data_IF_245623096756
#
_entry.id   IF_245623096756
#
_cell.length_a   1.000
_cell.length_b   1.000
_cell.length_c   1.000
_cell.angle_alpha   90.00
_cell.angle_beta   90.00
_cell.angle_gamma   90.00
#
_symmetry.space_group_name_H-M   'P 1'
#
loop_
_entity.id
_entity.type
_entity.pdbx_description
1 polymer ?
#
# COMPACT_ATOMS: atom_id res chain seq x y z
N UNK A 1 -18.08 -13.31 2.29
CA UNK A 1 -18.55 -14.88 1.97
C UNK A 1 -18.28 -15.97 3.16
N UNK A 2 -16.69 -15.62 3.51
CA UNK A 2 -16.52 -16.92 4.75
C UNK A 2 -16.76 -16.54 6.01
N UNK A 3 -16.84 -15.32 6.22
CA UNK A 3 -17.74 -14.69 7.40
C UNK A 3 -19.11 -15.08 7.52
N UNK A 4 -19.69 -14.44 6.13
CA UNK A 4 -21.45 -15.13 6.32
C UNK A 4 -21.62 -16.27 6.09
N UNK A 5 -20.92 -17.51 5.76
CA UNK A 5 -21.15 -18.21 6.06
C UNK A 5 -21.02 -18.99 7.57
N UNK A 6 -19.54 -18.55 7.94
CA UNK A 6 -19.21 -18.84 9.62
C UNK A 6 -20.84 -18.83 10.85
N UNK A 7 -21.61 -17.21 10.18
CA UNK A 7 -22.40 -17.09 11.13
C UNK A 7 -23.57 -17.39 10.55
N UNK A 8 -23.69 -18.34 9.64
CA UNK A 8 -25.07 -18.89 8.55
C UNK A 8 -25.95 -17.00 8.63
N UNK A 9 -25.40 -16.15 8.13
CA UNK A 9 -26.44 -14.88 7.49
C UNK A 9 -26.19 -14.39 6.25
N UNK A 10 -26.10 -15.48 5.74
CA UNK A 10 -25.94 -15.44 3.98
C UNK A 10 -27.62 -14.78 3.79
N UNK A 11 -28.96 -15.16 4.52
CA UNK A 11 -30.06 -14.22 4.26
C UNK A 11 -29.93 -12.91 4.57
N UNK A 12 -28.99 -13.00 5.02
CA UNK A 12 -29.19 -11.23 5.84
C UNK A 12 -28.50 -10.16 4.67
N UNK A 13 -27.35 -11.13 4.13
CA UNK A 13 -26.42 -10.58 3.13
C UNK A 13 -26.72 -10.13 1.68
N UNK A 14 -27.83 -11.43 1.16
CA UNK A 14 -28.70 -10.78 0.08
C UNK A 14 -29.74 -10.16 0.18
N UNK A 15 -30.27 -9.60 1.65
CA UNK A 15 -31.17 -8.88 1.72
C UNK A 15 -30.23 -7.63 1.48
N UNK A 16 -29.39 -7.01 2.10
CA UNK A 16 -28.64 -6.09 1.75
C UNK A 16 -28.49 -6.16 0.34
N UNK A 17 -27.48 -7.11 -0.31
CA UNK A 17 -27.24 -6.40 -1.34
C UNK A 17 -28.27 -6.58 -2.65
N UNK A 18 -29.57 -7.05 -1.95
CA UNK A 18 -30.60 -6.84 -2.82
C UNK A 18 -31.33 -5.33 -2.91
N UNK A 19 -31.19 -4.67 -1.47
CA UNK A 19 -31.37 -3.66 -1.41
C UNK A 19 -30.73 -2.46 -1.79
N UNK A 20 -29.41 -2.62 -1.92
CA UNK A 20 -28.45 -2.03 -3.10
C UNK A 20 -28.73 -2.16 -4.43
N UNK A 21 -29.13 -3.18 -4.43
CA UNK A 21 -29.13 -3.66 -5.88
C UNK A 21 -30.53 -3.10 -6.87
N UNK A 22 -31.57 -2.90 -5.89
CA UNK A 22 -32.81 -2.07 -6.45
C UNK A 22 -32.65 -0.72 -6.47
N UNK A 23 -31.84 -0.25 -5.46
CA UNK A 23 -31.17 1.21 -5.49
C UNK A 23 -30.36 1.57 -7.23
N UNK A 24 -29.34 0.74 -6.92
CA UNK A 24 -28.89 1.17 -8.34
C UNK A 24 -29.88 0.94 -9.48
N UNK A 25 -30.43 -0.25 -9.30
CA UNK A 25 -31.36 -0.51 -10.80
C UNK A 25 -32.74 1.07 -10.91
N UNK A 26 -33.11 1.10 -10.09
CA UNK A 26 -33.82 2.45 -9.74
C UNK A 26 -32.53 3.88 -10.52
N UNK A 27 -31.41 4.38 -10.33
CA UNK A 27 -30.64 5.03 -10.84
C UNK A 27 -30.40 4.78 -12.25
N UNK A 28 -29.97 3.66 -12.62
CA UNK A 28 -29.61 3.09 -13.92
C UNK A 28 -31.16 3.40 -15.01
N UNK A 29 -32.17 2.88 -14.59
CA UNK A 29 -33.64 3.44 -15.13
C UNK A 29 -33.84 4.43 -15.15
N UNK A 30 -33.66 5.51 -14.50
CA UNK A 30 -33.56 6.83 -14.66
C UNK A 30 -32.79 7.44 -15.98
N UNK A 31 -31.47 7.15 -15.66
CA UNK A 31 -30.38 7.17 -16.67
C UNK A 31 -30.70 6.89 -18.00
N UNK A 32 -30.95 5.77 -18.11
CA UNK A 32 -31.75 5.40 -19.45
C UNK A 32 -32.43 5.50 -20.08
N UNK A 33 -33.80 5.63 -19.43
CA UNK A 33 -34.83 6.71 -19.85
C UNK A 33 -34.68 8.16 -19.87
N UNK A 34 -33.76 8.72 -19.27
CA UNK A 34 -33.51 10.21 -20.21
C UNK A 34 -32.64 10.13 -21.55
N UNK A 35 -31.73 9.39 -21.24
CA UNK A 35 -30.76 9.23 -22.43
C UNK A 35 -31.84 8.65 -23.80
N UNK A 36 -32.59 7.78 -23.26
CA UNK A 36 -33.52 7.56 -24.50
C UNK A 36 -34.05 8.30 -25.46
N UNK A 37 -35.03 8.66 -24.27
CA UNK A 37 -35.92 10.57 -24.80
C UNK A 37 -34.82 11.18 -25.46
N UNK A 38 -34.01 11.16 -25.05
CA UNK A 38 -32.99 12.53 -25.44
C UNK A 38 -32.10 11.97 -27.36
N UNK A 39 -32.12 10.56 -27.09
CA UNK A 39 -31.80 9.98 -28.65
C UNK A 39 -32.56 10.07 -29.61
N UNK A 40 -34.17 9.69 -28.65
CA UNK A 40 -35.30 9.67 -29.55
C UNK A 40 -35.32 10.98 -30.06
N UNK A 41 -35.55 11.90 -29.09
CA UNK A 41 -35.42 13.31 -29.91
C UNK A 41 -35.16 13.91 -31.15
N UNK A 42 -33.47 13.61 -30.49
CA UNK A 42 -31.99 13.76 -31.63
C UNK A 42 -32.85 13.33 -33.03
N UNK A 43 -33.29 11.89 -32.87
CA UNK A 43 -33.60 11.43 -34.43
C UNK A 43 -34.90 11.46 -35.08
N UNK A 44 -35.45 11.95 -34.09
CA UNK A 44 -36.52 12.97 -34.63
C UNK A 44 -36.18 13.82 -35.57
N UNK A 45 -35.51 14.73 -34.67
CA UNK A 45 -35.14 16.61 -35.77
C UNK A 45 -34.57 16.27 -36.75
N UNK A 46 -33.40 15.36 -36.96
CA UNK A 46 -32.29 14.64 -37.48
C UNK A 46 -33.13 14.65 -39.00
N UNK A 47 -34.26 13.16 -38.64
CA UNK A 47 -35.11 12.98 -40.19
C UNK A 47 -36.20 13.93 -40.42
N UNK A 48 -36.66 14.64 -39.60
CA UNK A 48 -37.19 15.98 -39.77
C UNK A 48 -36.81 16.91 -40.98
N UNK A 49 -35.11 17.13 -40.34
CA UNK A 49 -34.50 17.84 -41.19
C UNK A 49 -34.11 17.26 -42.88
N UNK A 50 -34.30 16.08 -42.65
CA UNK A 50 -34.09 15.30 -44.11
C UNK A 50 -35.01 15.40 -44.72
N UNK A 51 -36.00 15.01 -44.01
CA UNK A 51 -37.45 15.21 -44.93
C UNK A 51 -38.23 16.70 -45.57
N UNK A 52 -37.38 17.37 -44.55
CA UNK A 52 -37.93 19.09 -45.17
C UNK A 52 -36.70 19.35 -46.23
N UNK A 53 -35.93 18.86 -46.09
CA UNK A 53 -34.72 19.41 -47.37
C UNK A 53 -35.22 18.53 -48.78
N UNK A 54 -35.97 17.53 -48.60
CA UNK A 54 -35.65 16.83 -50.06
C UNK A 54 -37.63 17.00 -50.37
N UNK A 55 -38.01 17.31 -49.49
CA UNK A 55 -39.62 18.02 -49.91
C UNK A 55 -39.49 19.45 -50.79
N UNK A 56 -38.69 20.15 -49.93
CA UNK A 56 -38.39 21.73 -50.02
C UNK A 56 -37.64 21.98 -51.63
N UNK A 57 -36.20 20.85 -51.76
CA UNK A 57 -35.89 20.93 -52.94
C UNK A 57 -37.04 20.13 -53.63
N UNK A 58 -37.26 19.15 -53.49
CA UNK A 58 -38.17 18.71 -54.85
C UNK A 58 -39.08 19.92 -55.13
N UNK A 59 -39.55 20.67 -54.52
CA UNK A 59 -40.82 21.53 -54.88
C UNK A 59 -40.12 23.16 -55.71
N UNK A 60 -38.42 23.56 -55.24
CA UNK A 60 -37.97 23.71 -55.62
C UNK A 60 -37.54 23.51 -57.49
N UNK A 61 -37.29 22.03 -57.49
CA UNK A 61 -36.53 21.50 -59.01
C UNK A 61 -38.26 21.70 -59.60
N UNK A 62 -39.53 21.90 -59.09
CA UNK A 62 -40.61 22.03 -59.73
C UNK A 62 -41.04 22.58 -60.46
N UNK A 63 -40.62 24.54 -59.53
CA UNK A 63 -40.75 25.42 -60.21
C UNK A 63 -39.59 25.89 -61.19
N UNK A 64 -38.03 24.78 -61.48
CA UNK A 64 -37.02 25.25 -62.45
C UNK A 64 -36.14 25.94 -61.57
N UNK A 65 -36.08 25.96 -60.05
CA UNK A 65 -35.31 27.28 -59.65
C UNK A 65 -33.88 26.57 -59.06
N UNK A 66 -34.22 24.99 -59.33
CA UNK A 66 -32.98 23.87 -58.59
C UNK A 66 -32.95 22.88 -59.36
N UNK A 67 -31.77 22.23 -59.39
CA UNK A 67 -31.31 21.06 -60.33
C UNK A 67 -31.27 20.30 -59.52
N UNK A 68 -31.53 18.81 -59.70
CA UNK A 68 -31.75 17.73 -59.23
C UNK A 68 -30.49 17.04 -58.41
N UNK A 69 -29.27 17.17 -59.19
CA UNK A 69 -27.57 16.99 -58.44
C UNK A 69 -27.56 18.35 -57.56
N UNK A 70 -28.25 19.47 -57.67
CA UNK A 70 -27.94 20.26 -56.43
C UNK A 70 -28.92 19.14 -54.83
N UNK A 71 -29.90 18.90 -54.90
CA UNK A 71 -30.79 18.55 -54.24
C UNK A 71 -29.92 17.33 -53.56
N UNK A 72 -29.00 16.33 -54.82
CA UNK A 72 -28.53 14.91 -54.25
C UNK A 72 -27.35 15.50 -53.21
N UNK A 73 -26.75 16.72 -53.55
CA UNK A 73 -25.61 17.22 -52.86
C UNK A 73 -25.64 17.93 -51.61
N UNK A 74 -26.64 18.56 -51.69
CA UNK A 74 -27.11 19.02 -50.28
C UNK A 74 -27.77 18.00 -49.55
N UNK A 75 -28.20 16.46 -50.09
CA UNK A 75 -28.99 15.81 -48.96
C UNK A 75 -27.42 14.93 -48.47
N UNK A 76 -26.41 14.88 -49.49
CA UNK A 76 -24.94 14.42 -49.10
C UNK A 76 -24.26 15.07 -48.00
N UNK A 77 -24.76 16.44 -47.88
CA UNK A 77 -23.92 17.14 -46.86
C UNK A 77 -24.59 17.07 -45.87
N UNK A 78 -25.97 17.22 -45.92
CA UNK A 78 -26.32 16.88 -44.75
C UNK A 78 -26.37 15.69 -43.90
N UNK A 79 -26.52 14.49 -44.41
CA UNK A 79 -26.02 13.18 -44.20
C UNK A 79 -24.57 13.23 -43.24
N UNK A 80 -23.26 13.84 -44.50
CA UNK A 80 -22.68 13.47 -43.47
C UNK A 80 -22.17 14.65 -42.47
N UNK A 81 -23.40 15.76 -42.42
CA UNK A 81 -22.89 16.78 -41.04
C UNK A 81 -23.92 16.13 -39.81
N UNK A 82 -24.27 15.13 -40.24
CA UNK A 82 -25.83 14.59 -39.01
C UNK A 82 -24.33 14.12 -38.05
N UNK A 83 -23.66 12.98 -38.80
CA UNK A 83 -22.52 12.31 -37.98
C UNK A 83 -21.18 13.04 -36.79
N UNK A 84 -21.06 13.95 -36.87
CA UNK A 84 -20.30 15.17 -35.90
C UNK A 84 -21.38 15.89 -34.82
N UNK A 85 -22.35 16.42 -35.30
CA UNK A 85 -23.15 16.80 -34.47
C UNK A 85 -23.94 15.60 -33.65
N UNK A 86 -24.08 14.02 -33.94
CA UNK A 86 -24.69 13.03 -32.79
C UNK A 86 -23.07 12.92 -31.91
N UNK A 87 -21.91 12.71 -32.49
CA UNK A 87 -20.67 12.81 -32.05
C UNK A 87 -20.53 13.92 -30.39
N UNK A 88 -20.91 15.17 -31.33
CA UNK A 88 -21.06 16.33 -30.15
C UNK A 88 -21.93 16.09 -29.34
N UNK A 89 -23.03 15.84 -29.35
CA UNK A 89 -23.75 15.43 -28.38
C UNK A 89 -23.70 14.40 -27.15
N UNK A 90 -22.73 13.37 -27.39
CA UNK A 90 -22.46 12.46 -27.01
C UNK A 90 -21.13 12.52 -26.33
N UNK A 91 -20.24 14.23 -26.72
CA UNK A 91 -19.17 14.15 -26.10
C UNK A 91 -18.94 14.74 -24.67
N UNK A 92 -20.63 15.34 -24.25
CA UNK A 92 -20.97 15.91 -23.29
C UNK A 92 -20.72 15.05 -22.13
N UNK A 93 -21.10 13.81 -22.38
CA UNK A 93 -20.74 12.63 -21.36
C UNK A 93 -19.50 12.25 -20.92
N UNK A 94 -18.61 12.59 -22.27
CA UNK A 94 -17.63 11.87 -22.29
C UNK A 94 -16.40 12.23 -21.57
N UNK A 95 -17.14 13.77 -22.16
CA UNK A 95 -16.71 14.87 -21.52
C UNK A 95 -16.52 15.14 -19.73
N UNK A 96 -17.46 14.71 -19.12
CA UNK A 96 -17.81 14.90 -18.06
C UNK A 96 -17.34 13.64 -16.82
N UNK A 97 -17.26 12.46 -17.53
CA UNK A 97 -16.69 11.61 -16.94
C UNK A 97 -14.75 11.32 -17.29
N UNK A 98 -14.31 12.45 -18.73
CA UNK A 98 -13.06 12.29 -18.45
C UNK A 98 -12.72 13.43 -17.37
N UNK A 99 -13.24 14.38 -17.08
CA UNK A 99 -12.81 15.53 -15.97
C UNK A 99 -13.08 14.60 -14.29
N UNK A 100 -14.55 13.85 -14.57
CA UNK A 100 -14.49 13.69 -13.19
C UNK A 100 -13.15 12.37 -12.56
N UNK A 101 -12.11 11.82 -14.03
CA UNK A 101 -10.90 10.97 -13.77
C UNK A 101 -9.94 12.07 -13.62
N UNK A 102 -10.37 12.75 -14.07
CA UNK A 102 -8.94 14.02 -13.94
C UNK A 102 -8.70 14.40 -12.69
N UNK A 103 -9.88 15.28 -12.71
CA UNK A 103 -10.23 15.79 -10.60
C UNK A 103 -9.62 14.74 -9.68
N UNK A 104 -9.90 13.27 -9.80
CA UNK A 104 -9.51 12.06 -8.79
C UNK A 104 -7.56 12.29 -9.13
N UNK A 105 -7.35 12.04 -10.23
CA UNK A 105 -6.08 12.20 -10.40
C UNK A 105 -5.16 13.19 -9.81
N UNK A 106 -6.06 14.30 -10.50
CA UNK A 106 -4.72 15.49 -9.94
C UNK A 106 -5.05 15.55 -8.43
N UNK A 107 -6.34 15.53 -7.60
CA UNK A 107 -5.98 15.17 -5.98
C UNK A 107 -5.05 14.55 -5.44
N UNK A 108 -5.29 12.83 -6.49
CA UNK A 108 -4.15 11.90 -5.50
C UNK A 108 -2.81 12.73 -5.47
N UNK A 109 -2.38 13.56 -6.98
CA UNK A 109 -1.17 13.75 -7.29
C UNK A 109 -0.79 14.77 -6.56
N UNK A 110 -1.97 15.60 -5.98
CA UNK A 110 -1.80 16.68 -5.05
C UNK A 110 -1.55 16.07 -3.63
N UNK A 111 -1.73 14.90 -3.24
CA UNK A 111 -1.38 14.75 -2.08
C UNK A 111 0.70 15.25 -1.70
N UNK A 112 0.93 15.54 -1.00
CA UNK A 112 1.91 15.60 -0.43
C UNK A 112 2.44 14.97 0.82
N UNK A 113 3.53 14.11 0.76
CA UNK A 113 4.02 13.63 1.55
C UNK A 113 3.94 14.18 2.92
N UNK A 114 3.67 13.67 3.91
CA UNK A 114 3.27 14.21 5.65
C UNK A 114 5.02 14.73 6.15
N UNK A 115 5.70 13.60 5.54
CA UNK A 115 7.29 13.28 5.93
C UNK A 115 8.17 13.97 4.56
N UNK A 116 8.79 14.80 4.61
CA UNK A 116 9.68 15.20 3.94
C UNK A 116 11.18 15.51 4.23
N UNK A 117 11.85 15.21 3.18
CA UNK A 117 13.32 14.96 3.91
C UNK A 117 13.71 17.00 4.14
N UNK A 118 14.83 17.23 4.66
CA UNK A 118 14.70 18.52 4.68
C UNK A 118 15.90 19.08 3.71
N UNK A 119 15.76 20.38 3.43
CA UNK A 119 16.28 20.84 2.13
C UNK A 119 18.01 20.78 2.18
N UNK A 120 18.30 20.58 3.75
CA UNK A 120 19.60 20.39 4.45
C UNK A 120 20.42 18.96 4.24
N UNK A 121 19.42 18.05 4.68
CA UNK A 121 19.41 16.65 4.74
C UNK A 121 20.66 15.93 4.35
N UNK A 122 21.78 15.30 5.54
CA UNK A 122 22.35 14.93 4.98
C UNK A 122 22.84 12.94 4.65
N UNK A 123 22.93 12.80 4.21
CA UNK A 123 23.48 11.00 4.29
C UNK A 123 23.88 10.27 5.51
N UNK A 124 23.27 9.33 5.97
CA UNK A 124 23.94 8.41 7.18
C UNK A 124 25.38 7.99 6.57
N UNK A 125 26.26 8.04 6.21
CA UNK A 125 27.12 7.46 5.80
C UNK A 125 28.01 6.31 7.01
N UNK A 126 28.44 5.58 7.18
CA UNK A 126 29.04 4.25 7.80
C UNK A 126 28.47 4.29 9.04
N UNK A 127 27.06 3.62 9.47
CA UNK A 127 25.98 3.60 10.49
C UNK A 127 26.82 2.60 11.41
N UNK A 128 27.24 3.08 12.74
CA UNK A 128 27.72 1.80 14.03
C UNK A 128 26.27 1.53 14.51
N UNK A 129 25.47 2.10 14.69
CA UNK A 129 24.00 1.55 14.94
C UNK A 129 23.61 2.05 16.83
N UNK A 130 24.53 3.10 16.76
CA UNK A 130 23.92 3.97 17.99
C UNK A 130 22.48 4.59 17.82
N UNK A 131 21.57 4.30 19.13
CA UNK A 131 20.51 4.46 18.29
C UNK A 131 20.20 5.71 20.30
N UNK A 132 19.93 7.39 19.95
CA UNK A 132 19.47 7.31 21.53
C UNK A 132 18.38 8.09 21.27
N UNK A 133 17.75 7.93 22.44
CA UNK A 133 15.86 8.53 22.03
C UNK A 133 15.88 9.52 23.45
N UNK A 134 15.60 10.38 23.34
CA UNK A 134 16.13 11.40 23.78
C UNK A 134 14.56 12.85 24.47
N UNK A 135 14.40 12.10 25.59
CA UNK A 135 12.61 12.76 26.13
C UNK A 135 11.60 12.37 25.23
N UNK A 136 11.61 11.81 24.28
CA UNK A 136 10.32 11.61 22.93
C UNK A 136 9.32 11.31 23.63
N UNK A 137 8.06 12.55 23.44
CA UNK A 137 6.47 12.24 23.48
C UNK A 137 6.11 11.76 21.95
N UNK A 138 4.92 11.59 22.08
CA UNK A 138 4.70 11.31 20.96
C UNK A 138 2.87 10.87 20.79
N UNK A 139 1.70 11.60 19.98
CA UNK A 139 0.43 11.17 19.18
C UNK A 139 0.10 11.46 18.33
N UNK A 140 -0.55 10.22 17.39
CA UNK A 140 -0.81 10.15 16.45
C UNK A 140 -2.18 11.16 16.00
N UNK A 141 -2.24 11.65 14.79
CA UNK A 141 -2.62 12.89 14.45
C UNK A 141 -4.35 12.73 15.01
N UNK A 142 -5.40 13.37 15.55
CA UNK A 142 -6.57 13.48 15.91
C UNK A 142 -6.83 12.78 17.39
N UNK A 143 -5.44 12.25 18.22
CA UNK A 143 -5.68 11.75 19.38
C UNK A 143 -4.80 12.98 20.39
N UNK A 144 -5.01 14.26 19.88
CA UNK A 144 -3.90 15.28 20.79
C UNK A 144 -4.73 15.40 21.88
N UNK A 145 -5.01 14.71 22.78
CA UNK A 145 -5.76 14.42 24.02
C UNK A 145 -5.13 13.32 24.98
N UNK A 146 -4.48 12.19 24.14
CA UNK A 146 -4.26 10.88 24.61
C UNK A 146 -2.42 10.43 23.94
N UNK A 147 -1.62 11.22 24.47
CA UNK A 147 -0.35 10.74 24.13
C UNK A 147 -0.12 9.32 24.44
N UNK A 148 0.46 8.78 23.19
CA UNK A 148 0.88 7.29 23.29
C UNK A 148 2.00 7.31 24.09
N UNK A 149 2.76 8.26 23.85
CA UNK A 149 4.33 7.99 24.46
C UNK A 149 4.82 9.48 24.96
N UNK A 150 5.54 9.62 26.58
CA UNK A 150 5.41 10.26 27.33
C UNK A 150 6.85 10.02 28.26
N UNK A 151 8.17 10.93 27.51
CA UNK A 151 9.10 11.33 27.98
C UNK A 151 9.84 10.50 27.97
N UNK A 152 9.61 9.92 27.06
CA UNK A 152 10.68 8.36 27.16
C UNK A 152 12.37 8.44 26.21
N UNK A 153 13.33 8.42 27.25
CA UNK A 153 14.81 8.37 27.21
C UNK A 153 15.04 6.94 27.06
N UNK A 154 15.87 6.77 26.31
CA UNK A 154 16.54 5.42 26.14
C UNK A 154 17.75 5.63 25.26
N UNK A 155 19.21 4.88 25.70
CA UNK A 155 20.06 4.96 25.03
C UNK A 155 20.65 3.27 24.32
N UNK A 156 20.86 3.63 23.32
CA UNK A 156 21.20 1.48 22.56
C UNK A 156 22.66 1.97 21.98
N UNK A 157 23.31 0.82 22.69
CA UNK A 157 24.98 0.98 21.98
C UNK A 157 25.01 -0.08 20.95
N UNK A 158 26.00 0.61 19.90
CA UNK A 158 26.46 -0.60 19.04
C UNK A 158 26.63 -1.61 18.87
N UNK A 159 25.27 -2.46 17.90
CA UNK A 159 25.53 -3.68 18.64
C UNK A 159 24.74 -4.85 19.95
N UNK A 160 24.25 -3.88 20.73
CA UNK A 160 23.20 -4.20 21.65
C UNK A 160 22.21 -4.70 21.01
N UNK A 161 21.38 -5.88 22.21
CA UNK A 161 20.14 -6.07 21.68
C UNK A 161 19.15 -5.68 22.93
N UNK A 162 18.51 -4.79 22.47
CA UNK A 162 17.41 -4.57 23.77
C UNK A 162 16.15 -5.13 23.18
N UNK A 163 15.32 -5.90 24.53
CA UNK A 163 14.20 -6.67 24.14
C UNK A 163 13.23 -5.53 24.84
N UNK A 164 12.32 -5.25 24.29
CA UNK A 164 10.96 -4.07 24.82
C UNK A 164 9.77 -4.73 24.77
N UNK A 165 9.62 -4.62 26.27
CA UNK A 165 8.14 -5.48 26.77
C UNK A 165 7.45 -4.76 27.31
N UNK A 166 6.15 -5.28 27.52
CA UNK A 166 5.25 -4.44 28.38
C UNK A 166 3.43 -4.88 27.77
N UNK A 167 2.56 -4.55 28.45
CA UNK A 167 1.02 -4.58 27.87
C UNK A 167 0.87 -4.14 26.72
N UNK A 168 -0.36 -4.56 25.76
CA UNK A 168 -0.56 -4.44 24.79
C UNK A 168 -1.15 -2.93 24.80
N UNK A 169 -0.57 -1.89 23.58
CA UNK A 169 -1.54 -0.67 23.87
C UNK A 169 -0.23 0.01 24.57
N UNK A 170 0.43 -0.41 25.39
CA UNK A 170 1.94 0.03 25.68
C UNK A 170 2.58 1.07 25.17
N UNK A 171 2.55 1.67 23.79
CA UNK A 171 3.59 1.91 22.70
C UNK A 171 4.90 1.46 22.43
N UNK A 172 4.59 0.27 22.59
CA UNK A 172 5.93 -0.69 22.05
C UNK A 172 6.33 -0.55 20.22
N UNK A 173 5.34 -0.80 20.11
CA UNK A 173 5.34 -0.85 18.27
C UNK A 173 5.60 0.45 17.94
N UNK A 174 5.08 1.56 18.26
CA UNK A 174 5.40 3.34 18.45
C UNK A 174 6.32 3.58 18.54
N UNK A 175 6.74 3.38 19.81
CA UNK A 175 8.61 3.57 19.64
C UNK A 175 9.38 2.91 18.52
N UNK A 176 9.17 1.79 17.90
CA UNK A 176 10.08 0.94 17.11
C UNK A 176 9.07 1.45 15.72
N UNK A 177 8.54 2.40 15.76
CA UNK A 177 8.01 3.15 14.53
C UNK A 177 8.08 4.56 14.27
N UNK A 178 9.11 5.03 15.19
CA UNK A 178 9.23 6.40 15.37
C UNK A 178 11.19 6.19 15.44
N UNK A 179 11.58 5.38 15.63
CA UNK A 179 13.09 5.12 15.05
C UNK A 179 13.57 4.99 13.65
N UNK A 180 12.72 4.51 12.60
CA UNK A 180 12.93 4.81 11.37
C UNK A 180 12.14 6.25 10.40
N UNK A 181 12.04 7.00 11.60
CA UNK A 181 11.05 8.32 11.09
C UNK A 181 9.72 7.78 10.54
N UNK A 182 8.89 7.25 10.79
CA UNK A 182 7.54 6.53 10.05
C UNK A 182 6.62 7.57 10.48
N UNK A 183 6.74 7.77 11.43
CA UNK A 183 6.02 9.55 11.99
C UNK A 183 7.42 10.46 12.86
N UNK A 184 6.39 11.50 12.41
CA UNK A 184 7.69 12.54 14.01
C UNK A 184 7.06 12.40 14.97
N UNK A 185 8.19 12.63 15.80
CA UNK A 185 8.25 12.91 17.31
C UNK A 185 7.33 13.84 17.09
N UNK A 186 6.44 14.74 18.63
CA UNK A 186 6.11 15.62 18.97
C UNK A 186 7.24 16.60 19.96
N UNK A 187 7.59 16.29 20.36
CA UNK A 187 8.67 16.54 21.51
C UNK A 187 9.99 15.52 21.78
N UNK A 188 10.83 15.98 21.99
CA UNK A 188 12.31 15.71 21.92
C UNK A 188 12.75 14.83 20.82
N UNK A 189 13.64 14.28 20.32
CA UNK A 189 14.62 13.75 19.24
C UNK A 189 15.17 12.61 19.38
N UNK A 190 15.33 12.05 18.31
CA UNK A 190 15.71 11.06 18.15
C UNK A 190 17.14 10.76 17.09
N UNK A 191 17.91 9.89 17.54
CA UNK A 191 19.57 10.22 16.71
C UNK A 191 20.16 8.95 16.73
N UNK A 192 20.60 8.52 15.83
CA UNK A 192 21.59 7.35 14.98
C UNK A 192 23.01 8.06 14.74
N UNK A 193 23.82 7.70 15.50
CA UNK A 193 25.33 7.59 15.41
C UNK A 193 25.72 9.13 15.93
N UNK A 194 24.59 9.85 16.48
CA UNK A 194 24.46 11.25 17.15
C UNK A 194 23.93 11.88 16.37
N UNK A 195 23.55 12.08 15.28
CA UNK A 195 22.56 12.28 14.21
C UNK A 195 20.83 12.67 14.39
N UNK A 196 20.24 13.88 14.46
CA UNK A 196 18.69 13.28 14.31
C UNK A 196 18.33 13.03 13.24
N UNK A 197 17.44 12.23 13.26
CA UNK A 197 16.75 11.53 12.21
C UNK A 197 16.22 12.18 11.16
N UNK A 198 15.81 13.71 11.82
CA UNK A 198 15.14 14.44 10.98
C UNK A 198 15.87 15.77 9.76
N UNK A 199 17.56 15.55 10.66
CA UNK A 199 18.74 15.98 9.77
C UNK A 199 18.88 14.96 8.81
N UNK A 200 18.63 14.11 8.56
CA UNK A 200 19.21 12.83 7.55
C UNK A 200 18.32 12.69 6.50
N UNK A 201 18.48 11.84 5.29
CA UNK A 201 17.69 11.48 4.13
C UNK A 201 17.07 10.57 4.61
N UNK A 202 15.68 9.98 4.32
CA UNK A 202 14.97 9.44 4.93
C UNK A 202 15.51 7.99 4.22
N UNK A 203 16.16 8.10 2.63
CA UNK A 203 16.67 6.76 2.11
C UNK A 203 18.05 6.64 2.50
N UNK A 204 18.97 7.22 3.50
CA UNK A 204 20.22 6.39 3.86
C UNK A 204 19.35 6.19 5.04
N UNK A 205 18.33 6.71 5.97
CA UNK A 205 17.75 6.38 7.34
C UNK A 205 17.10 4.79 6.85
N UNK A 206 16.31 4.46 6.00
CA UNK A 206 15.97 3.45 5.72
C UNK A 206 16.71 2.53 5.26
N UNK A 207 18.09 2.85 4.69
CA UNK A 207 19.12 1.91 3.81
C UNK A 207 19.30 0.77 5.34
N UNK A 208 20.09 1.78 6.66
CA UNK A 208 20.28 1.61 7.49
C UNK A 208 19.59 0.75 8.45
N UNK A 209 18.73 0.74 8.41
CA UNK A 209 17.29 0.05 9.33
C UNK A 209 16.86 -1.03 8.81
N UNK A 210 16.84 -2.29 9.31
CA UNK A 210 16.26 -3.53 8.64
C UNK A 210 14.89 -3.76 9.35
N UNK A 211 13.48 -4.02 9.28
CA UNK A 211 12.37 -4.04 9.98
C UNK A 211 11.81 -5.66 9.56
N UNK A 212 11.70 -6.16 10.25
CA UNK A 212 10.79 -7.56 10.46
C UNK A 212 9.30 -7.48 11.10
N UNK A 213 8.12 -7.06 10.40
CA UNK A 213 6.79 -6.39 10.92
C UNK A 213 6.08 -8.49 11.32
N UNK A 214 5.29 -8.00 12.48
CA UNK A 214 4.36 -8.84 12.72
C UNK A 214 3.66 -9.11 10.95
N UNK A 215 3.07 -8.28 10.96
CA UNK A 215 2.02 -8.92 9.46
C UNK A 215 3.06 -8.56 8.33
N UNK A 216 3.98 -9.82 7.84
CA UNK A 216 4.60 -9.75 6.44
C UNK A 216 3.87 -9.71 5.21
N UNK A 217 4.15 -8.61 4.86
CA UNK A 217 3.46 -8.37 3.43
C UNK A 217 4.41 -8.76 2.34
N UNK A 218 3.76 -8.96 1.73
CA UNK A 218 4.35 -9.96 0.22
C UNK A 218 4.32 -9.53 -0.72
N UNK A 219 4.63 -8.95 -1.54
CA UNK A 219 4.10 -8.37 -3.17
C UNK A 219 3.60 -9.41 -3.82
N UNK A 220 2.60 -9.77 -5.07
CA UNK A 220 2.28 -10.54 -6.13
C UNK A 220 3.40 -10.71 -7.08
N UNK A 221 3.75 -11.05 -6.84
CA UNK A 221 5.30 -11.86 -7.08
C UNK A 221 5.99 -12.95 -7.02
N UNK A 222 6.70 -13.44 -7.60
CA UNK A 222 8.00 -14.42 -7.26
C UNK A 222 8.07 -14.79 -5.97
N UNK A 223 9.02 -15.88 -5.39
CA UNK A 223 9.45 -15.81 -4.17
C UNK A 223 11.01 -15.35 -4.31
N UNK A 224 11.06 -15.42 -5.72
CA UNK A 224 12.92 -14.99 -5.70
C UNK A 224 12.65 -13.10 -5.72
N UNK A 225 11.46 -12.62 -6.41
CA UNK A 225 11.78 -11.43 -6.58
C UNK A 225 11.33 -10.47 -5.31
N UNK A 226 10.24 -11.39 -4.66
CA UNK A 226 10.02 -11.06 -3.17
C UNK A 226 11.25 -10.64 -1.96
N UNK A 227 12.46 -11.80 -2.21
CA UNK A 227 13.41 -11.87 -1.36
C UNK A 227 14.30 -10.76 -2.13
N UNK A 228 14.67 -10.60 -3.53
CA UNK A 228 15.60 -9.42 -4.25
C UNK A 228 15.21 -7.78 -4.03
N UNK A 229 13.89 -7.66 -3.33
CA UNK A 229 13.70 -6.47 -2.59
C UNK A 229 14.30 -6.34 -2.10
N UNK A 230 14.92 -6.70 -1.39
CA UNK A 230 15.53 -6.28 -0.10
C UNK A 230 17.05 -5.61 -0.89
N UNK A 231 17.65 -5.89 -1.66
CA UNK A 231 18.76 -5.32 -3.05
C UNK A 231 18.37 -5.71 -4.14
N UNK A 232 18.06 -4.73 -5.18
CA UNK A 232 16.91 -5.18 -6.55
C UNK A 232 18.31 -5.24 -7.04
N UNK A 233 19.64 -5.21 -6.93
CA UNK A 233 21.10 -5.45 -7.50
C UNK A 233 21.17 -6.46 -7.15
N UNK A 234 21.21 -7.59 -6.28
CA UNK A 234 21.33 -8.92 -5.78
C UNK A 234 21.51 -10.01 -6.72
N UNK A 235 22.41 -10.68 -6.64
CA UNK A 235 22.35 -11.74 -7.61
C UNK A 235 21.54 -12.94 -7.49
N UNK A 236 21.80 -14.10 -8.34
CA UNK A 236 20.99 -14.71 -7.78
C UNK A 236 21.42 -15.76 -7.07
N UNK A 237 22.95 -16.21 -6.52
CA UNK A 237 23.97 -16.66 -5.64
C UNK A 237 23.47 -16.13 -4.32
N UNK A 238 23.12 -14.59 -4.03
CA UNK A 238 23.31 -14.19 -3.40
C UNK A 238 21.87 -14.45 -2.14
N UNK A 239 20.80 -14.26 -3.22
CA UNK A 239 19.43 -14.34 -2.68
C UNK A 239 19.38 -15.98 -2.78
N UNK A 240 19.65 -17.15 -2.95
CA UNK A 240 19.88 -18.27 -2.39
C UNK A 240 20.73 -18.40 -1.29
N UNK A 241 21.55 -17.52 -1.16
CA UNK A 241 22.38 -17.42 0.25
C UNK A 241 21.68 -17.20 1.46
N UNK A 242 20.88 -15.85 1.64
CA UNK A 242 19.80 -15.02 1.97
C UNK A 242 18.65 -15.83 2.58
N UNK A 243 18.14 -16.76 1.52
CA UNK A 243 16.99 -18.01 1.81
C UNK A 243 17.77 -19.31 2.71
N UNK A 244 19.13 -19.85 2.77
CA UNK A 244 20.06 -20.44 3.52
C UNK A 244 19.90 -19.45 4.64
N UNK A 245 20.16 -18.70 4.82
CA UNK A 245 20.26 -18.06 6.45
C UNK A 245 18.82 -17.88 6.65
N UNK A 246 17.82 -17.83 6.39
CA UNK A 246 16.64 -17.73 6.10
C UNK A 246 16.14 -18.59 6.63
N UNK A 247 16.56 -20.04 6.81
CA UNK A 247 16.14 -21.23 6.91
C UNK A 247 14.98 -21.44 6.16
N UNK A 248 14.56 -21.04 4.84
CA UNK A 248 13.92 -20.81 4.25
C UNK A 248 13.87 -21.82 2.38
N UNK A 249 15.44 -22.27 2.20
CA UNK A 249 15.59 -23.11 1.13
C UNK A 249 15.27 -24.13 0.81
N UNK A 250 14.97 -25.03 1.72
CA UNK A 250 14.45 -26.70 1.25
C UNK A 250 12.72 -26.25 1.15
N UNK A 251 12.23 -25.42 1.86
CA UNK A 251 11.04 -25.27 1.69
C UNK A 251 10.70 -24.54 0.61
N UNK A 252 11.81 -23.23 -0.42
CA UNK A 252 11.86 -23.30 -1.63
C UNK A 252 11.43 -23.89 -2.54
N UNK A 253 12.69 -25.03 -2.64
CA UNK A 253 12.98 -26.13 -3.39
C UNK A 253 11.88 -27.21 -3.18
N UNK A 254 11.52 -27.12 -2.29
CA UNK A 254 10.10 -28.17 -2.22
C UNK A 254 8.63 -27.60 -3.26
N UNK A 255 8.80 -26.41 -3.32
CA UNK A 255 7.89 -25.63 -4.00
C UNK A 255 7.77 -26.05 -5.86
N UNK A 256 6.80 -26.27 -6.17
CA UNK A 256 6.30 -26.70 -7.94
C UNK A 256 7.33 -26.25 -8.94
N UNK A 257 8.19 -24.68 -8.35
CA UNK A 257 8.95 -23.80 -9.32
C UNK A 257 9.98 -23.16 -8.59
N UNK A 258 10.35 -23.98 -7.54
CA UNK A 258 11.10 -23.59 -6.63
C UNK A 258 11.29 -21.72 -6.16
N UNK A 259 12.26 -21.12 -6.66
CA UNK A 259 12.32 -19.61 -6.31
C UNK A 259 11.25 -18.84 -7.15
N UNK A 260 10.99 -19.31 -8.70
CA UNK A 260 10.46 -19.02 -9.58
C UNK A 260 8.56 -19.46 -9.11
N UNK A 261 8.55 -19.77 -7.67
CA UNK A 261 7.00 -19.99 -7.69
C UNK A 261 6.24 -18.31 -7.11
N UNK A 262 5.15 -18.15 -7.94
CA UNK A 262 4.32 -17.09 -7.51
C UNK A 262 3.41 -17.15 -6.37
N UNK A 263 4.15 -16.47 -5.62
CA UNK A 263 2.98 -16.15 -4.06
C UNK A 263 1.72 -15.49 -4.14
N UNK A 264 1.22 -15.14 -4.75
CA UNK A 264 -0.22 -14.86 -4.42
C UNK A 264 -0.45 -13.19 -3.89
N UNK A 265 -1.19 -12.85 -4.05
CA UNK A 265 -1.66 -11.61 -3.61
C UNK A 265 -1.26 -11.30 -1.94
N UNK A 266 -1.05 -10.46 -0.93
CA UNK A 266 0.02 -10.59 0.06
C UNK A 266 0.45 -12.24 0.65
N UNK A 267 1.27 -12.77 -0.13
CA UNK A 267 1.26 -13.72 0.00
C UNK A 267 0.85 -14.71 0.13
N UNK A 268 -0.76 -14.82 -0.38
CA UNK A 268 -1.52 -16.02 0.17
C UNK A 268 -1.62 -17.42 0.06
N UNK A 269 -0.09 -17.59 -1.60
CA UNK A 269 -0.02 -19.23 -1.45
C UNK A 269 1.11 -19.60 -0.36
N UNK A 270 1.20 -18.92 0.60
CA UNK A 270 2.79 -19.34 1.50
C UNK A 270 1.51 -19.18 2.93
N UNK A 271 2.48 -20.11 3.79
CA UNK A 271 1.75 -20.25 4.84
C UNK A 271 2.44 -19.14 6.00
N UNK A 272 2.44 -18.80 7.31
CA UNK A 272 2.66 -17.67 8.44
C UNK A 272 4.39 -18.18 8.23
N UNK A 273 4.74 -19.02 8.38
CA UNK A 273 6.35 -19.25 8.83
C UNK A 273 7.01 -18.91 7.73
N UNK A 274 6.39 -19.32 6.26
CA UNK A 274 7.19 -19.41 5.16
C UNK A 274 7.18 -17.80 4.61
N UNK A 275 5.83 -16.62 4.87
CA UNK A 275 5.95 -15.55 4.54
C UNK A 275 7.06 -15.17 6.01
N UNK A 276 7.03 -15.15 6.66
CA UNK A 276 8.10 -14.26 7.46
C UNK A 276 9.37 -14.97 7.35
N UNK A 277 9.88 -16.29 7.07
CA UNK A 277 11.49 -16.53 6.58
C UNK A 277 11.23 -15.87 5.27
N UNK A 278 10.77 -15.55 4.49
CA UNK A 278 10.81 -15.02 3.29
C UNK A 278 11.05 -13.71 3.56
N UNK A 279 10.35 -13.24 4.74
CA UNK A 279 10.80 -11.55 5.20
C UNK A 279 12.27 -11.42 5.59
N UNK A 280 12.60 -12.64 6.45
CA UNK A 280 13.94 -12.35 7.06
C UNK A 280 14.79 -12.29 6.41
N UNK A 281 14.61 -13.70 4.92
CA UNK A 281 15.92 -13.51 4.02
C UNK A 281 16.11 -12.10 3.00
N UNK A 282 14.57 -11.21 3.02
CA UNK A 282 15.16 -9.83 2.40
C UNK A 282 15.91 -9.15 3.47
N UNK A 283 15.73 -9.39 4.95
CA UNK A 283 16.62 -8.39 5.78
C UNK A 283 18.38 -8.78 5.98
N UNK A 284 18.56 -10.23 5.25
CA UNK A 284 19.95 -10.94 5.18
C UNK A 284 20.19 -10.12 3.74
N UNK A 285 19.63 -10.11 2.63
CA UNK A 285 20.49 -9.57 1.69
C UNK A 285 20.46 -8.05 2.08
N UNK A 286 19.37 -7.25 2.46
CA UNK A 286 19.59 -5.97 2.30
C UNK A 286 20.86 -5.90 3.71
N UNK A 287 21.14 -6.58 4.33
CA UNK A 287 22.43 -6.21 5.50
C UNK A 287 22.59 -4.78 6.02
N UNK A 288 21.42 -4.68 7.01
CA UNK A 288 21.39 -3.37 7.74
C UNK A 288 22.19 -3.39 9.29
N UNK A 289 22.75 -1.94 9.61
CA UNK A 289 23.26 -2.33 10.72
C UNK A 289 22.50 -2.43 12.22
N UNK A 290 21.32 -1.88 11.50
CA UNK A 290 20.30 -1.63 12.82
C UNK A 290 19.28 -2.67 12.31
N UNK A 291 18.17 -3.43 13.41
CA UNK A 291 17.28 -4.28 13.33
C UNK A 291 16.21 -3.84 14.20
N UNK A 292 15.01 -3.88 13.85
CA UNK A 292 13.91 -3.41 14.66
C UNK A 292 12.78 -5.17 14.44
N UNK A 293 12.94 -5.88 15.52
CA UNK A 293 11.93 -7.30 15.32
C UNK A 293 10.83 -7.05 16.04
N UNK A 294 9.53 -6.86 15.25
CA UNK A 294 8.26 -7.33 15.88
C UNK A 294 8.35 -8.75 15.95
N UNK A 295 7.94 -9.58 17.29
CA UNK A 295 7.88 -10.86 17.36
C UNK A 295 6.71 -11.09 17.47
N UNK A 296 5.84 -11.62 16.57
CA UNK A 296 4.69 -12.19 16.82
C UNK A 296 4.51 -13.32 16.34
N UNK A 297 4.77 -14.57 16.53
CA UNK A 297 4.57 -15.87 16.60
C UNK A 297 3.51 -16.80 16.74
N UNK A 298 2.35 -16.25 17.30
CA UNK A 298 1.34 -17.05 17.59
C UNK A 298 0.75 -18.09 17.40
N UNK A 299 0.88 -18.25 15.89
CA UNK A 299 -0.21 -19.19 15.54
C UNK A 299 0.66 -20.50 14.42
N UNK A 300 1.91 -20.58 14.37
CA UNK A 300 3.16 -21.20 14.64
C UNK A 300 3.27 -22.56 15.36
N UNK A 301 3.72 -24.08 14.00
CA UNK A 301 3.69 -24.80 14.45
C UNK A 301 5.34 -24.82 15.36
N UNK A 302 5.80 -25.94 16.23
CA UNK A 302 7.04 -25.73 17.07
C UNK A 302 8.61 -25.95 16.36
N UNK A 303 8.30 -26.85 15.36
CA UNK A 303 9.82 -27.22 14.35
C UNK A 303 9.90 -25.48 12.88
N UNK A 304 8.85 -24.80 12.87
CA UNK A 304 9.04 -24.15 12.04
C UNK A 304 9.04 -22.14 13.09
N UNK A 305 8.60 -22.45 14.16
CA UNK A 305 9.02 -21.64 15.21
C UNK A 305 10.46 -21.72 15.53
N UNK A 306 11.02 -23.19 15.87
CA UNK A 306 12.47 -23.06 16.03
C UNK A 306 13.17 -22.78 14.82
N UNK A 307 13.23 -22.91 13.57
CA UNK A 307 13.75 -21.91 12.46
C UNK A 307 13.87 -20.78 12.22
N UNK A 308 12.89 -20.14 13.13
CA UNK A 308 12.64 -18.55 12.85
C UNK A 308 13.41 -18.10 13.67
N UNK A 309 13.33 -18.66 14.83
CA UNK A 309 14.17 -18.29 16.03
C UNK A 309 15.90 -18.53 15.69
N UNK A 310 16.41 -19.11 15.34
CA UNK A 310 17.26 -19.76 15.03
C UNK A 310 17.80 -18.59 13.68
N UNK A 311 16.92 -18.79 12.88
CA UNK A 311 17.33 -17.09 11.98
C UNK A 311 17.05 -15.90 12.33
N UNK A 312 16.45 -15.56 13.44
CA UNK A 312 16.77 -14.22 13.98
C UNK A 312 17.52 -14.02 14.76
N UNK A 313 18.39 -14.79 15.40
CA UNK A 313 19.89 -14.86 16.34
C UNK A 313 20.97 -15.15 15.64
N UNK A 314 20.30 -15.09 14.41
CA UNK A 314 21.49 -15.80 13.65
C UNK A 314 21.61 -13.80 12.92
N UNK A 315 20.05 -13.59 12.49
CA UNK A 315 20.22 -12.03 11.96
C UNK A 315 20.86 -10.83 13.04
N UNK A 316 20.08 -10.85 14.22
CA UNK A 316 20.39 -9.98 15.25
C UNK A 316 22.23 -10.20 15.53
N UNK A 317 22.42 -10.98 15.26
CA UNK A 317 24.22 -11.00 15.75
C UNK A 317 24.96 -10.02 15.21
N UNK A 318 25.79 -9.43 16.06
CA UNK A 318 26.73 -8.12 15.14
C UNK A 318 26.08 -6.98 15.11
N UNK A 319 24.78 -6.78 15.38
CA UNK A 319 23.61 -5.56 14.94
C UNK A 319 22.88 -5.35 15.88
N UNK A 320 22.65 -4.15 16.01
CA UNK A 320 21.92 -3.44 16.99
C UNK A 320 20.41 -3.49 16.79
N UNK A 321 19.83 -4.30 17.93
CA UNK A 321 18.91 -5.02 17.58
C UNK A 321 17.91 -4.44 18.50
N UNK A 322 16.45 -3.90 18.30
CA UNK A 322 15.05 -3.80 19.08
C UNK A 322 14.36 -5.31 18.71
N UNK A 323 14.00 -5.97 19.95
CA UNK A 323 12.89 -6.56 19.74
C UNK A 323 11.72 -6.52 20.42
N UNK A 324 10.96 -6.33 19.91
CA UNK A 324 9.83 -6.44 20.66
C UNK A 324 9.11 -8.05 21.04
N UNK A 325 9.43 -8.08 22.33
CA UNK A 325 9.36 -9.23 22.47
C UNK A 325 8.14 -10.25 23.19
N UNK A 326 7.52 -10.87 22.81
CA UNK A 326 5.87 -11.95 23.49
C UNK A 326 6.85 -13.04 23.64
N UNK A 327 8.10 -13.79 23.63
CA UNK A 327 8.66 -14.42 24.43
C UNK A 327 9.39 -14.37 25.14
N UNK A 328 9.84 -15.67 26.01
CA UNK A 328 10.88 -15.96 27.34
C UNK A 328 12.05 -16.12 26.49
N UNK A 329 12.20 -17.33 25.80
CA UNK A 329 13.17 -17.15 25.05
C UNK A 329 14.15 -16.21 24.62
N UNK A 330 13.55 -14.91 23.40
CA UNK A 330 14.16 -13.71 23.04
C UNK A 330 14.45 -12.81 23.99
N UNK A 331 13.51 -12.38 25.54
CA UNK A 331 13.68 -11.67 26.49
C UNK A 331 15.00 -12.21 27.10
N UNK A 332 15.38 -13.67 27.62
CA UNK A 332 16.64 -14.54 28.43
C UNK A 332 17.88 -13.77 26.70
N UNK A 333 18.08 -14.03 25.78
CA UNK A 333 18.95 -13.88 24.92
C UNK A 333 19.19 -11.78 24.71
N UNK A 334 18.35 -10.78 24.98
CA UNK A 334 18.55 -9.70 25.25
C UNK A 334 19.96 -9.63 26.27
N UNK A 335 20.70 -8.57 25.10
CA UNK A 335 21.53 -8.02 26.65
C UNK A 335 20.89 -6.80 27.55
N UNK A 336 19.95 -6.30 27.36
CA UNK A 336 19.50 -5.51 28.25
C UNK A 336 17.17 -5.97 28.03
N UNK A 337 17.08 -5.74 29.23
CA UNK A 337 15.16 -5.12 29.04
C UNK A 337 14.91 -3.67 29.56
N UNK A 338 13.87 -3.11 28.08
CA UNK A 338 13.37 -2.26 28.35
C UNK A 338 11.75 -2.21 28.89
N UNK A 339 10.96 -2.04 29.65
CA UNK A 339 9.37 -1.80 30.02
C UNK A 339 8.92 -0.81 29.75
N UNK A 340 8.05 -1.17 28.47
CA UNK A 340 7.08 0.16 28.69
C UNK A 340 5.98 -0.45 28.91
N UNK A 341 5.21 0.22 29.68
CA UNK A 341 4.19 0.98 30.22
C UNK A 341 3.12 2.28 29.91
N UNK A 342 1.61 2.11 29.77
CA UNK A 342 0.94 3.71 29.61
C UNK A 342 2.44 4.50 28.70
N UNK A 343 2.70 3.89 27.98
CA UNK A 343 3.55 5.30 26.78
C UNK A 343 4.90 5.67 27.80
N UNK A 344 5.43 5.18 29.07
CA UNK A 344 6.48 5.63 30.01
C UNK A 344 7.33 4.19 29.90
N UNK A 345 8.51 4.43 30.64
CA UNK A 345 9.61 3.08 30.67
C UNK A 345 9.14 3.28 32.31
N UNK A 346 8.95 1.98 32.41
CA UNK A 346 8.89 1.75 33.83
C UNK A 346 9.84 1.11 34.41
N UNK A 347 10.30 0.44 33.63
CA UNK A 347 12.09 -0.36 34.02
C UNK A 347 13.06 -0.46 33.16
N UNK A 348 14.42 -0.56 33.69
CA UNK A 348 14.77 -0.96 32.98
C UNK A 348 15.73 -1.93 33.21
N UNK A 349 16.50 -2.73 32.75
CA UNK A 349 17.71 -3.49 33.35
C UNK A 349 18.31 -4.93 32.42
#
# INVERSE_FOLDING_TARGET
IRTARAFANEEEEIDKFNAANEEFKVSKRKFHHEMGVFNATMEFFMTLLSAAVITVGGYLIMRGEMNYIDLITFSLYIATFINPVRKLANFSEIFARGFAGLERFTALMRVEPALKDAPDAKELEHCRGEIDVDHVSFSYEGEENEGVLHDVSVHIRPGEMLAVVGPSGGGKSTLCQLIPRFYEVSEGAIRIDGEDVRSLTQSSLHRAIGIVQQDVFLFADTVRENIRYGRPDATDEEIVEAAKRAEIYDDIMAMPHGFDTYVGERGTMLSGGQKQRVSIARIFLKNPPILILDEATSALDSVTEVKIQHAFDELARGRTTLVIAHRLSTIRSADRILVVENGRIAEQG
#
